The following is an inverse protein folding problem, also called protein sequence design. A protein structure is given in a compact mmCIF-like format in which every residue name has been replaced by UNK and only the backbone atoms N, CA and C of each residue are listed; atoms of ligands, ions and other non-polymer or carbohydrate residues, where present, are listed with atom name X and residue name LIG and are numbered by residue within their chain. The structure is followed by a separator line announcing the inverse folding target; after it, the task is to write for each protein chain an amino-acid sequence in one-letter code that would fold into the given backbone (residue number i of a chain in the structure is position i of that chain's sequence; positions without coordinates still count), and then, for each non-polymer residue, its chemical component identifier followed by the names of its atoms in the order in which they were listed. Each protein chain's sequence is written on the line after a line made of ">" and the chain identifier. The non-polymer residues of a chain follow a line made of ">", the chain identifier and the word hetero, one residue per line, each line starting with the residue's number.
data_IF_937664318241
#
_entry.id   IF_937664318241
#
_cell.length_a   1.000
_cell.length_b   1.000
_cell.length_c   1.000
_cell.angle_alpha   90.00
_cell.angle_beta   90.00
_cell.angle_gamma   90.00
#
_symmetry.space_group_name_H-M   'P 1'
#
loop_
_entity.id
_entity.type
_entity.pdbx_description
1 polymer ?
#
# COMPACT_ATOMS: atom_id res chain seq x y z
N UNK A 1 30.73 16.12 5.17
CA UNK A 1 30.66 15.13 3.94
C UNK A 1 29.57 13.57 3.96
N UNK A 2 28.91 13.20 2.26
CA UNK A 2 27.90 11.96 2.91
C UNK A 2 28.61 11.26 2.39
N UNK A 3 28.61 9.53 3.13
CA UNK A 3 29.05 8.38 2.78
C UNK A 3 28.34 7.46 2.46
N UNK A 4 28.47 6.88 1.48
CA UNK A 4 27.61 5.66 1.07
C UNK A 4 27.56 4.56 1.71
N UNK A 5 26.53 3.91 2.65
CA UNK A 5 26.79 2.85 3.48
C UNK A 5 25.58 1.96 3.00
N UNK A 6 25.77 0.32 3.62
CA UNK A 6 25.21 -0.63 3.02
C UNK A 6 25.13 -1.52 4.28
N UNK A 7 23.84 -1.64 4.61
CA UNK A 7 23.46 -2.83 6.08
C UNK A 7 23.08 -3.78 5.42
N UNK A 8 24.03 -5.36 5.53
CA UNK A 8 23.22 -6.66 5.17
C UNK A 8 22.81 -6.43 3.76
N UNK A 9 23.46 -5.82 2.51
CA UNK A 9 22.92 -5.31 0.98
C UNK A 9 21.87 -4.37 0.86
N UNK A 10 21.40 -3.65 2.11
CA UNK A 10 20.25 -2.99 2.40
C UNK A 10 20.90 -1.59 2.58
N UNK A 11 19.75 -0.42 2.01
CA UNK A 11 20.43 0.75 1.29
C UNK A 11 19.87 1.12 2.67
N UNK A 12 18.54 0.88 3.70
CA UNK A 12 17.93 1.76 4.06
C UNK A 12 18.81 1.75 5.53
N UNK A 13 20.13 2.52 5.80
CA UNK A 13 20.94 2.43 6.83
C UNK A 13 20.03 3.24 8.03
N UNK A 14 19.01 4.25 7.87
CA UNK A 14 18.15 4.98 8.70
C UNK A 14 17.47 4.02 9.98
N UNK A 15 17.37 2.82 9.18
CA UNK A 15 16.62 1.69 9.77
C UNK A 15 17.13 0.93 11.00
N UNK A 16 18.64 0.74 10.71
CA UNK A 16 19.96 -0.23 11.46
C UNK A 16 20.23 1.17 12.61
N UNK A 17 19.95 2.26 12.14
CA UNK A 17 21.18 3.38 13.06
C UNK A 17 20.57 4.57 13.17
N UNK A 18 20.98 4.93 14.60
CA UNK A 18 20.31 6.37 14.46
C UNK A 18 21.31 7.54 15.05
N UNK A 19 21.56 8.51 14.01
CA UNK A 19 22.52 9.41 14.10
C UNK A 19 21.92 10.38 14.97
N UNK A 20 22.55 11.13 16.63
CA UNK A 20 22.18 12.34 16.59
C UNK A 20 23.48 13.18 16.92
N UNK A 21 24.13 14.53 17.36
CA UNK A 21 25.40 15.03 17.76
C UNK A 21 25.79 15.40 19.31
N UNK A 22 24.90 13.97 19.60
CA UNK A 22 25.27 13.70 21.09
C UNK A 22 25.82 11.94 20.78
N UNK A 23 25.51 10.93 20.65
CA UNK A 23 25.45 9.82 20.30
C UNK A 23 24.90 9.19 18.51
N UNK A 24 25.61 7.90 18.86
CA UNK A 24 25.05 7.12 17.59
C UNK A 24 24.87 5.81 18.13
N UNK A 25 23.67 5.39 17.89
CA UNK A 25 23.00 4.10 18.18
C UNK A 25 23.00 3.17 16.54
N UNK A 26 23.80 1.87 16.92
CA UNK A 26 24.07 1.24 15.43
C UNK A 26 23.65 -0.30 15.92
N UNK A 27 22.81 -1.11 14.90
CA UNK A 27 22.37 -2.40 15.26
C UNK A 27 23.24 -3.42 15.45
N UNK A 28 22.83 -4.36 16.31
CA UNK A 28 23.85 -5.64 16.53
C UNK A 28 23.99 -6.26 15.42
N UNK A 29 24.83 -6.96 14.73
CA UNK A 29 24.72 -7.81 13.75
C UNK A 29 24.89 -7.44 11.97
N UNK A 30 25.75 -6.43 12.26
CA UNK A 30 25.76 -5.56 10.60
C UNK A 30 27.22 -6.04 10.46
N UNK A 31 27.30 -6.08 8.81
CA UNK A 31 28.89 -6.29 8.46
C UNK A 31 29.96 -5.60 9.19
N UNK A 32 31.32 -6.05 9.13
CA UNK A 32 32.19 -5.25 9.77
C UNK A 32 32.45 -3.76 8.84
N UNK A 33 32.41 -4.18 7.67
CA UNK A 33 32.49 -2.63 6.73
C UNK A 33 31.20 -1.43 7.00
N UNK A 34 30.22 -2.27 7.61
CA UNK A 34 29.34 -0.81 8.12
C UNK A 34 29.93 -0.41 9.24
N UNK A 35 30.34 -1.45 10.20
CA UNK A 35 30.81 -0.34 11.82
C UNK A 35 31.93 0.13 11.29
N UNK A 36 33.29 -0.45 10.95
CA UNK A 36 34.27 0.78 10.36
C UNK A 36 33.94 2.11 9.92
N UNK A 37 33.20 2.11 8.80
CA UNK A 37 32.82 3.19 7.89
C UNK A 37 32.04 4.10 9.71
N UNK A 38 30.99 3.59 10.59
CA UNK A 38 30.27 4.63 10.95
C UNK A 38 32.19 5.13 12.30
N UNK A 39 33.00 4.06 12.81
CA UNK A 39 34.10 4.36 13.03
C UNK A 39 35.11 5.17 12.86
N UNK A 40 35.45 4.71 11.57
CA UNK A 40 36.27 5.83 10.96
C UNK A 40 35.91 7.63 11.23
N UNK A 41 34.61 7.86 10.86
CA UNK A 41 34.22 9.14 10.49
C UNK A 41 33.79 9.92 11.98
N UNK A 42 33.21 9.09 12.96
CA UNK A 42 32.28 9.34 14.24
C UNK A 42 33.22 9.19 15.69
N UNK A 43 33.97 8.26 15.41
CA UNK A 43 34.42 7.41 16.85
C UNK A 43 35.43 8.82 17.77
N UNK A 44 35.81 9.58 17.14
CA UNK A 44 36.96 10.33 17.10
C UNK A 44 35.78 11.93 17.82
N UNK A 45 34.29 11.95 17.99
CA UNK A 45 33.54 12.95 18.43
C UNK A 45 32.04 12.72 18.81
N UNK A 46 32.01 11.27 18.31
CA UNK A 46 30.75 10.95 19.25
C UNK A 46 30.62 9.89 19.68
N UNK A 47 29.92 9.06 20.68
CA UNK A 47 29.80 7.39 21.15
C UNK A 47 29.20 7.10 20.18
N UNK A 48 29.54 5.59 19.66
CA UNK A 48 29.26 4.92 18.90
C UNK A 48 28.75 3.52 19.45
N UNK A 49 27.15 3.14 20.16
CA UNK A 49 26.70 2.34 21.24
C UNK A 49 25.89 1.36 19.91
N UNK A 50 26.58 -0.10 19.81
CA UNK A 50 26.04 -1.32 19.46
C UNK A 50 25.16 -1.93 20.56
N UNK A 51 23.67 -2.02 19.61
CA UNK A 51 22.63 -2.13 20.81
C UNK A 51 21.71 -3.24 20.25
N UNK A 52 20.52 -3.63 20.54
CA UNK A 52 19.47 -3.92 20.26
C UNK A 52 18.32 -3.65 21.13
N UNK A 53 16.74 -3.12 20.56
CA UNK A 53 15.39 -2.85 20.64
C UNK A 53 14.68 -4.16 20.58
N UNK A 54 13.92 -4.71 21.89
CA UNK A 54 13.54 -5.32 22.19
C UNK A 54 13.53 -6.89 20.93
N UNK A 55 14.98 -7.94 21.22
CA UNK A 55 15.48 -8.42 20.38
C UNK A 55 15.63 -8.08 18.81
N UNK A 56 15.19 -6.32 18.37
CA UNK A 56 15.10 -6.61 16.98
C UNK A 56 16.34 -5.53 16.42
N UNK A 57 16.53 -5.72 14.84
CA UNK A 57 17.92 -4.73 14.88
C UNK A 57 17.43 -3.14 14.36
N UNK A 58 15.99 -3.09 14.16
CA UNK A 58 15.46 -2.15 13.85
C UNK A 58 15.66 -1.02 14.36
N UNK A 59 17.02 -0.53 15.23
CA UNK A 59 16.80 0.67 16.05
C UNK A 59 16.09 2.00 15.56
N UNK A 60 16.30 2.15 14.31
CA UNK A 60 16.11 3.73 13.65
C UNK A 60 14.73 3.78 13.78
N UNK A 61 13.92 2.71 13.26
CA UNK A 61 12.54 3.02 13.57
C UNK A 61 11.66 2.97 14.78
N UNK A 62 12.65 2.45 15.97
CA UNK A 62 11.88 2.22 17.18
C UNK A 62 12.28 3.54 18.02
N UNK A 63 13.33 4.02 17.76
CA UNK A 63 13.95 5.09 18.70
C UNK A 63 13.31 6.16 18.22
N UNK A 64 13.43 7.63 18.74
CA UNK A 64 13.61 8.56 18.82
C UNK A 64 14.32 9.56 19.90
N UNK A 65 15.14 10.42 19.22
CA UNK A 65 16.25 10.86 20.17
C UNK A 65 17.13 12.06 19.99
N UNK A 66 17.50 12.83 20.63
CA UNK A 66 18.36 14.46 20.31
C UNK A 66 19.48 14.12 21.27
N UNK A 67 20.52 15.71 21.02
CA UNK A 67 21.26 15.52 21.91
C UNK A 67 20.93 15.10 23.44
N UNK A 68 19.81 15.41 23.88
CA UNK A 68 19.29 15.83 25.74
C UNK A 68 18.79 14.37 25.89
N UNK A 69 18.56 13.63 24.93
CA UNK A 69 16.79 12.55 25.71
C UNK A 69 17.12 11.60 24.56
N UNK A 70 16.92 10.34 24.71
CA UNK A 70 16.07 9.27 23.93
C UNK A 70 14.99 8.51 24.50
N UNK A 71 14.07 8.02 23.53
CA UNK A 71 13.33 7.92 23.94
C UNK A 71 12.62 6.51 23.32
N UNK A 72 12.62 5.14 24.31
CA UNK A 72 12.89 3.90 23.91
C UNK A 72 11.26 3.16 24.07
N UNK A 73 11.19 2.25 23.01
CA UNK A 73 9.75 1.76 23.22
C UNK A 73 9.52 0.78 24.64
N UNK A 74 8.20 0.36 25.10
CA UNK A 74 8.24 -0.39 26.21
C UNK A 74 8.32 -1.94 25.86
N UNK A 75 8.71 -2.10 24.39
CA UNK A 75 9.26 -3.61 24.58
C UNK A 75 10.40 -4.14 24.43
N UNK A 76 11.04 -2.93 24.99
CA UNK A 76 13.16 -2.94 25.39
C UNK A 76 13.04 -3.31 26.88
N UNK A 77 13.94 -4.68 26.82
CA UNK A 77 14.47 -5.12 28.04
C UNK A 77 15.11 -4.28 28.70
N UNK A 78 15.02 -4.77 29.83
CA UNK A 78 15.70 -3.84 31.28
C UNK A 78 17.35 -3.82 31.04
N UNK A 79 17.73 -5.26 30.43
CA UNK A 79 19.31 -5.51 30.27
C UNK A 79 19.44 -4.56 29.04
N UNK A 80 18.71 -4.47 28.04
CA UNK A 80 19.11 -3.46 27.14
C UNK A 80 18.95 -1.92 28.18
N UNK A 81 18.38 -1.75 28.10
CA UNK A 81 17.98 -0.47 29.17
C UNK A 81 18.99 0.33 30.12
N UNK A 82 19.43 -1.05 30.87
CA UNK A 82 20.68 -0.59 31.34
C UNK A 82 22.28 -0.77 31.08
N UNK A 83 22.11 -1.19 29.72
CA UNK A 83 22.91 -0.99 28.57
C UNK A 83 23.00 0.19 28.20
N UNK A 84 22.22 0.91 27.50
CA UNK A 84 22.16 2.05 26.58
C UNK A 84 22.75 3.17 27.98
N UNK A 85 21.63 3.24 29.08
CA UNK A 85 22.42 3.76 30.49
C UNK A 85 24.14 3.95 30.57
N UNK A 86 24.64 2.86 30.22
CA UNK A 86 25.96 2.73 30.91
C UNK A 86 26.57 3.29 29.38
N UNK A 87 26.51 3.59 28.75
CA UNK A 87 27.48 3.43 26.96
C UNK A 87 27.07 4.73 26.74
N UNK A 88 25.87 5.85 27.14
CA UNK A 88 25.32 7.02 26.34
C UNK A 88 25.80 7.90 27.43
N UNK A 89 26.24 9.13 27.30
CA UNK A 89 26.74 10.09 28.04
C UNK A 89 25.59 10.37 29.10
N UNK A 90 25.82 11.14 30.39
CA UNK A 90 24.94 10.83 31.34
C UNK A 90 24.15 12.66 31.47
N UNK A 91 24.48 13.44 30.14
CA UNK A 91 23.50 14.31 29.73
C UNK A 91 22.00 13.56 29.09
N UNK A 92 22.06 12.25 28.38
CA UNK A 92 21.11 11.67 27.59
C UNK A 92 20.21 11.28 28.76
N UNK A 93 19.47 11.73 28.61
CA UNK A 93 17.88 10.95 29.24
C UNK A 93 17.81 9.83 28.71
N UNK A 94 16.94 8.43 28.81
CA UNK A 94 16.54 7.54 28.66
C UNK A 94 15.68 7.20 29.07
N UNK A 95 14.33 7.34 28.36
CA UNK A 95 13.22 6.73 29.17
C UNK A 95 12.11 6.28 28.10
N UNK A 96 11.61 4.87 28.88
CA UNK A 96 10.70 3.74 28.03
C UNK A 96 9.25 4.69 28.00
N UNK A 97 8.52 4.74 26.88
CA UNK A 97 7.20 4.79 26.47
C UNK A 97 6.30 3.93 26.41
N UNK A 98 5.68 3.60 27.16
CA UNK A 98 4.10 2.90 26.98
C UNK A 98 3.30 3.31 25.89
N UNK A 99 3.69 3.33 24.22
CA UNK A 99 2.90 3.46 23.80
C UNK A 99 1.71 2.10 22.94
N UNK A 100 1.19 2.75 22.08
CA UNK A 100 -0.09 1.33 21.71
C UNK A 100 0.77 1.34 19.85
N UNK A 101 1.26 2.60 19.35
CA UNK A 101 2.37 2.36 18.37
C UNK A 101 3.58 1.90 18.57
N UNK A 102 4.01 0.81 17.91
CA UNK A 102 5.20 0.27 18.02
C UNK A 102 6.15 0.88 17.75
N UNK A 103 6.52 1.66 16.92
CA UNK A 103 7.52 2.38 15.94
C UNK A 103 7.58 3.89 16.50
N UNK A 104 8.14 4.19 17.34
CA UNK A 104 8.23 5.74 17.83
C UNK A 104 9.32 6.45 16.81
N UNK A 105 10.37 5.98 15.91
CA UNK A 105 10.58 6.30 14.72
C UNK A 105 10.65 7.00 13.90
N UNK A 106 9.10 6.47 13.48
CA UNK A 106 8.19 6.51 12.20
C UNK A 106 7.08 7.58 12.43
N UNK A 107 6.88 7.65 14.17
CA UNK A 107 6.12 8.57 14.64
C UNK A 107 6.33 9.89 15.08
N UNK A 108 7.52 9.78 15.48
CA UNK A 108 8.81 11.28 15.97
C UNK A 108 9.45 11.79 15.15
N UNK A 109 9.66 13.14 14.19
CA UNK A 109 10.97 13.59 14.09
C UNK A 109 11.25 14.45 14.28
N UNK A 110 12.30 14.51 15.42
CA UNK A 110 13.23 15.16 15.84
C UNK A 110 14.65 15.54 15.51
N UNK A 111 14.58 17.08 16.35
CA UNK A 111 15.99 17.74 16.26
C UNK A 111 16.67 18.16 17.75
N UNK A 112 17.62 19.09 17.91
CA UNK A 112 17.72 19.41 18.72
C UNK A 112 17.26 20.47 19.74
N UNK A 113 16.33 20.97 18.82
CA UNK A 113 15.23 22.10 18.96
C UNK A 113 14.07 22.03 18.68
N UNK A 114 13.81 21.20 17.97
CA UNK A 114 12.03 21.11 17.80
C UNK A 114 11.80 19.45 17.95
N UNK A 115 10.56 18.72 17.77
CA UNK A 115 9.80 17.78 17.58
C UNK A 115 8.58 17.76 17.05
N UNK A 116 8.76 17.22 16.25
CA UNK A 116 7.30 16.78 15.64
C UNK A 116 6.86 15.71 16.02
N UNK A 117 5.43 15.57 16.30
CA UNK A 117 4.60 14.34 16.72
C UNK A 117 3.52 13.68 15.95
N UNK A 118 2.80 13.13 15.81
CA UNK A 118 1.71 12.36 15.14
C UNK A 118 0.49 12.70 16.07
N UNK A 119 -0.61 13.17 15.62
CA UNK A 119 -1.21 13.62 16.36
C UNK A 119 -2.45 12.38 17.05
N UNK A 120 -1.85 11.51 17.12
CA UNK A 120 -2.69 10.28 18.17
C UNK A 120 -1.74 9.76 19.58
N UNK A 121 -0.74 10.39 19.49
CA UNK A 121 0.15 10.47 20.46
C UNK A 121 -0.27 10.80 21.92
N UNK A 122 -1.45 10.18 22.09
CA UNK A 122 -1.84 10.35 23.59
C UNK A 122 -1.05 10.81 24.84
N UNK A 123 0.54 10.08 25.26
CA UNK A 123 0.96 10.18 26.18
C UNK A 123 2.46 10.88 25.96
N UNK A 124 3.00 11.70 25.55
CA UNK A 124 3.70 12.17 25.27
C UNK A 124 3.98 13.92 26.40
N UNK A 125 3.86 13.23 27.90
CA UNK A 125 4.14 14.44 28.49
C UNK A 125 5.06 14.22 29.08
N UNK A 126 5.82 14.92 28.45
CA UNK A 126 7.55 14.93 29.05
C UNK A 126 7.26 15.66 30.53
N UNK A 127 7.60 14.85 31.34
CA UNK A 127 7.90 15.67 32.39
C UNK A 127 9.19 16.38 32.63
N UNK A 128 9.27 17.70 33.00
CA UNK A 128 9.49 18.87 33.59
C UNK A 128 11.21 19.58 32.56
N UNK A 129 10.17 20.44 31.95
CA UNK A 129 11.72 21.20 31.14
C UNK A 129 11.04 22.89 31.31
N UNK A 130 11.92 23.92 31.61
CA UNK A 130 10.35 25.45 31.77
C UNK A 130 10.14 25.50 30.74
N UNK A 131 9.06 26.56 31.23
CA UNK A 131 8.01 27.13 30.15
C UNK A 131 8.98 27.88 29.27
N UNK A 132 9.30 28.02 28.09
CA UNK A 132 9.98 28.25 27.24
C UNK A 132 9.94 28.29 25.82
N UNK A 133 9.56 26.80 25.64
CA UNK A 133 9.43 26.32 24.60
C UNK A 133 7.99 25.86 24.02
N UNK A 134 7.34 27.06 24.34
CA UNK A 134 5.80 26.49 24.12
C UNK A 134 5.38 26.65 22.74
N UNK A 135 6.30 27.28 21.45
CA UNK A 135 5.92 27.25 20.43
C UNK A 135 6.10 25.90 19.33
N UNK A 136 4.71 25.33 19.54
CA UNK A 136 4.52 24.32 18.14
C UNK A 136 3.00 23.33 18.81
N UNK A 137 2.32 23.68 19.98
CA UNK A 137 1.05 23.45 20.27
C UNK A 137 -0.03 24.35 19.63
N UNK A 138 0.09 24.92 18.68
CA UNK A 138 -0.89 25.67 17.96
C UNK A 138 -1.21 25.69 16.52
N UNK A 139 -1.73 24.16 16.14
CA UNK A 139 -2.12 23.88 14.84
C UNK A 139 -3.77 23.53 15.56
N UNK A 140 -3.90 22.79 16.89
CA UNK A 140 -5.07 22.37 17.10
C UNK A 140 -6.27 23.25 17.64
N UNK A 141 -7.05 24.24 16.50
CA UNK A 141 -7.97 24.79 16.86
C UNK A 141 -8.67 25.13 15.18
N UNK A 142 -8.64 24.25 14.60
CA UNK A 142 -10.11 24.03 13.84
C UNK A 142 -11.06 22.73 14.27
N UNK A 143 -11.80 23.28 15.04
CA UNK A 143 -13.07 22.60 15.61
C UNK A 143 -13.81 21.17 14.42
N UNK A 144 -13.64 20.44 14.50
CA UNK A 144 -14.79 19.31 13.77
C UNK A 144 -15.06 18.31 14.44
N UNK A 145 -16.40 17.92 15.02
CA UNK A 145 -16.46 17.14 15.86
C UNK A 145 -16.91 16.34 15.26
N UNK A 146 -16.24 15.14 15.12
CA UNK A 146 -17.05 13.36 14.89
C UNK A 146 -16.41 12.23 14.91
N UNK A 147 -15.62 12.51 15.99
CA UNK A 147 -14.83 10.92 16.98
C UNK A 147 -15.28 10.99 18.29
N UNK A 148 -16.44 10.95 18.66
CA UNK A 148 -17.14 10.69 19.84
C UNK A 148 -17.73 9.32 19.55
N UNK A 149 -17.97 8.38 18.07
CA UNK A 149 -18.59 7.13 18.08
C UNK A 149 -17.91 6.50 18.17
N UNK A 150 -16.59 6.14 18.28
CA UNK A 150 -15.85 4.86 18.03
C UNK A 150 -15.62 4.41 19.13
N UNK A 151 -16.67 3.67 20.14
CA UNK A 151 -16.79 2.69 20.90
C UNK A 151 -17.33 2.17 20.25
N UNK A 152 -17.37 0.59 20.27
CA UNK A 152 -17.73 -0.75 20.00
C UNK A 152 -17.82 -0.82 18.21
N UNK A 153 -16.95 -0.81 17.91
CA UNK A 153 -16.99 -1.81 16.13
C UNK A 153 -15.96 -2.80 16.36
N UNK A 154 -15.83 -4.24 16.25
CA UNK A 154 -15.17 -5.25 15.54
C UNK A 154 -13.92 -4.40 14.74
N UNK A 155 -12.44 -4.48 15.13
CA UNK A 155 -11.35 -4.56 14.67
C UNK A 155 -11.64 -5.57 13.52
N UNK A 156 -11.87 -5.21 11.93
CA UNK A 156 -11.64 -6.38 10.99
C UNK A 156 -10.46 -6.37 11.08
N UNK A 157 -9.92 -7.78 11.02
CA UNK A 157 -8.89 -8.35 10.90
C UNK A 157 -7.94 -7.46 10.21
N UNK A 158 -6.84 -6.68 10.28
CA UNK A 158 -5.56 -6.49 9.03
C UNK A 158 -5.08 -8.37 8.77
N UNK A 159 -5.74 -9.07 7.89
CA UNK A 159 -5.58 -10.30 7.97
C UNK A 159 -4.68 -9.96 6.79
N UNK A 160 -3.33 -10.27 7.61
CA UNK A 160 -2.06 -10.63 7.41
C UNK A 160 -2.12 -12.00 6.14
N UNK A 161 -1.50 -11.01 5.20
CA UNK A 161 -1.17 -11.50 4.05
C UNK A 161 -0.48 -10.49 2.73
N UNK A 162 0.21 -9.70 2.90
CA UNK A 162 0.86 -9.09 1.89
C UNK A 162 1.34 -10.07 0.90
N UNK A 163 0.84 -10.05 -0.97
CA UNK A 163 0.59 -11.46 -1.48
C UNK A 163 1.80 -10.49 -2.31
N UNK A 164 2.64 -11.50 -2.07
CA UNK A 164 3.72 -11.22 -2.90
C UNK A 164 4.20 -12.54 -3.84
N UNK A 165 4.53 -12.56 -5.09
CA UNK A 165 4.86 -13.04 -6.18
C UNK A 165 6.18 -13.77 -6.62
N UNK A 166 6.95 -14.45 -6.07
CA UNK A 166 8.09 -14.52 -6.30
C UNK A 166 9.36 -13.19 -5.73
N UNK A 167 8.84 -12.90 -4.80
CA UNK A 167 9.48 -11.93 -4.51
C UNK A 167 9.50 -10.31 -5.00
N UNK A 168 8.47 -10.01 -5.82
CA UNK A 168 8.25 -9.02 -6.85
C UNK A 168 7.00 -8.23 -5.92
N UNK A 169 6.49 -6.86 -5.81
CA UNK A 169 5.35 -6.49 -4.60
C UNK A 169 4.44 -6.01 -5.83
N UNK A 170 4.46 -6.27 -7.07
CA UNK A 170 3.64 -6.05 -8.21
C UNK A 170 2.50 -6.84 -8.64
N UNK A 171 1.54 -7.33 -7.60
CA UNK A 171 0.14 -7.81 -7.38
C UNK A 171 -0.79 -7.74 -8.95
N UNK A 172 -0.37 -6.65 -9.57
CA UNK A 172 -1.47 -6.12 -10.60
C UNK A 172 -0.59 -6.57 -11.87
N UNK A 173 0.61 -7.24 -11.66
CA UNK A 173 1.00 -7.72 -13.12
C UNK A 173 0.79 -9.00 -13.09
N UNK A 174 0.57 -9.49 -11.91
CA UNK A 174 -0.01 -11.25 -12.02
C UNK A 174 -1.39 -11.39 -11.59
N UNK A 175 -2.32 -10.84 -11.56
CA UNK A 175 -3.79 -10.78 -11.12
C UNK A 175 -4.11 -9.95 -11.71
N UNK A 176 -5.67 -10.56 -12.26
CA UNK A 176 -6.75 -9.24 -12.47
C UNK A 176 -7.81 -9.69 -11.90
N UNK A 177 -8.43 -8.33 -10.65
CA UNK A 177 -9.63 -8.48 -9.78
C UNK A 177 -10.52 -7.65 -10.73
N UNK A 178 -11.69 -8.37 -10.82
CA UNK A 178 -13.40 -7.87 -10.86
C UNK A 178 -14.53 -8.19 -9.79
N UNK A 179 -15.38 -7.78 -10.41
CA UNK A 179 -16.52 -7.90 -9.62
C UNK A 179 -17.42 -8.97 -9.73
N UNK A 180 -16.95 -10.22 -10.51
CA UNK A 180 -17.51 -11.49 -11.22
C UNK A 180 -16.43 -12.46 -11.02
N UNK A 181 -15.16 -12.16 -11.44
CA UNK A 181 -13.82 -13.23 -11.08
C UNK A 181 -12.71 -12.58 -11.00
N UNK A 182 -11.81 -13.50 -10.79
CA UNK A 182 -10.52 -12.97 -10.16
C UNK A 182 -9.25 -14.19 -11.29
N UNK A 183 -8.53 -13.18 -11.87
CA UNK A 183 -8.06 -14.19 -12.62
C UNK A 183 -6.11 -13.84 -11.85
N UNK A 184 -5.67 -15.40 -11.38
CA UNK A 184 -4.51 -15.42 -11.13
C UNK A 184 -3.20 -16.18 -12.13
N UNK A 185 -2.47 -16.05 -12.08
CA UNK A 185 -0.78 -16.14 -12.49
C UNK A 185 -0.69 -17.33 -12.20
N UNK A 186 -0.45 -18.80 -12.92
CA UNK A 186 -0.01 -19.80 -12.60
C UNK A 186 1.44 -19.57 -12.32
N UNK A 187 2.08 -20.78 -11.20
CA UNK A 187 3.34 -20.39 -10.95
C UNK A 187 3.38 -19.52 -9.55
N UNK A 188 2.66 -19.37 -9.14
CA UNK A 188 2.46 -18.48 -7.78
C UNK A 188 2.73 -19.45 -6.79
N UNK A 189 3.26 -18.51 -5.53
CA UNK A 189 3.56 -19.31 -4.09
C UNK A 189 2.10 -19.57 -3.44
N UNK A 190 2.29 -20.83 -2.58
CA UNK A 190 0.94 -20.92 -2.27
C UNK A 190 0.34 -19.36 -0.87
N UNK A 191 1.22 -18.93 -0.52
CA UNK A 191 1.04 -17.63 0.30
C UNK A 191 0.48 -16.70 -0.68
N UNK A 192 0.79 -16.40 -1.92
CA UNK A 192 -0.14 -15.70 -2.64
C UNK A 192 -1.19 -16.24 -3.01
N UNK A 193 -1.66 -17.64 -3.24
CA UNK A 193 -3.07 -18.11 -3.56
C UNK A 193 -3.44 -17.86 -2.33
N UNK A 194 -3.17 -18.10 -1.12
CA UNK A 194 -4.18 -18.17 0.32
C UNK A 194 -4.82 -17.05 0.07
N UNK A 195 -3.63 -15.83 0.12
CA UNK A 195 -4.33 -14.38 0.29
C UNK A 195 -5.43 -14.05 -0.49
N UNK A 196 -5.57 -14.59 -1.94
CA UNK A 196 -6.52 -14.22 -2.48
C UNK A 196 -7.80 -15.33 -2.01
N UNK A 197 -7.53 -16.28 -2.01
CA UNK A 197 -8.42 -17.79 -1.77
C UNK A 197 -9.15 -17.40 -0.15
N UNK A 198 -8.80 -16.56 0.89
CA UNK A 198 -9.02 -16.25 2.27
C UNK A 198 -10.29 -14.82 2.08
N UNK A 199 -9.94 -14.36 1.09
CA UNK A 199 -11.00 -13.06 1.41
C UNK A 199 -11.89 -13.69 -0.06
N UNK A 200 -11.49 -13.74 -0.81
CA UNK A 200 -12.63 -14.11 -2.40
C UNK A 200 -13.53 -15.66 -2.74
N UNK A 201 -13.01 -16.41 -1.84
CA UNK A 201 -13.41 -18.17 -2.13
C UNK A 201 -14.65 -18.21 -2.14
N UNK A 202 -15.37 -17.47 -1.47
CA UNK A 202 -16.67 -17.54 -0.58
C UNK A 202 -17.55 -16.45 -1.86
N UNK A 203 -17.23 -15.64 -2.85
CA UNK A 203 -17.66 -14.78 -3.34
C UNK A 203 -17.50 -14.36 -4.72
N UNK A 204 -16.32 -14.97 -5.24
CA UNK A 204 -16.18 -14.95 -6.62
C UNK A 204 -15.12 -16.25 -7.03
N UNK A 205 -15.07 -16.92 -8.51
CA UNK A 205 -14.11 -17.81 -8.69
C UNK A 205 -12.69 -17.21 -8.60
N UNK A 206 -11.50 -17.54 -8.34
CA UNK A 206 -10.53 -17.74 -8.71
C UNK A 206 -9.92 -18.60 -9.44
N UNK A 207 -9.36 -18.00 -10.99
CA UNK A 207 -9.21 -18.95 -12.34
C UNK A 207 -7.34 -18.99 -11.96
N UNK A 208 -6.37 -20.13 -11.98
CA UNK A 208 -5.33 -20.37 -12.32
C UNK A 208 -5.13 -20.20 -13.86
N UNK A 209 -4.34 -19.14 -14.57
CA UNK A 209 -4.16 -19.39 -15.64
C UNK A 209 -3.03 -18.50 -16.20
N UNK A 210 -2.43 -19.01 -17.71
CA UNK A 210 -1.66 -18.38 -18.06
C UNK A 210 -2.20 -17.53 -19.40
N UNK A 211 -1.65 -16.69 -20.01
CA UNK A 211 -1.87 -16.40 -21.02
C UNK A 211 -1.14 -16.17 -22.28
N UNK A 212 -0.94 -16.78 -23.36
CA UNK A 212 0.46 -17.20 -24.47
C UNK A 212 1.50 -17.43 -23.62
N UNK A 213 1.46 -18.47 -22.50
CA UNK A 213 2.76 -19.35 -22.07
C UNK A 213 3.26 -18.48 -21.36
N UNK A 214 2.82 -17.38 -20.95
CA UNK A 214 3.51 -16.00 -19.63
C UNK A 214 2.82 -16.27 -18.33
N UNK A 215 3.41 -15.62 -17.84
CA UNK A 215 2.34 -15.29 -16.14
C UNK A 215 2.23 -13.71 -15.75
N UNK A 216 2.45 -13.00 -16.58
CA UNK A 216 1.77 -11.48 -16.69
C UNK A 216 0.80 -11.10 -17.02
N UNK A 217 -0.67 -12.15 -16.24
CA UNK A 217 -1.75 -12.00 -16.96
C UNK A 217 -2.47 -10.47 -16.33
N UNK A 218 -2.29 -10.06 -15.89
CA UNK A 218 -2.84 -8.83 -15.09
C UNK A 218 -2.21 -7.58 -16.04
N UNK A 219 -1.56 -7.73 -17.03
CA UNK A 219 -0.64 -6.96 -17.88
C UNK A 219 -1.16 -6.87 -19.26
N UNK A 220 -1.60 -8.38 -19.40
CA UNK A 220 -2.43 -8.84 -20.83
C UNK A 220 -4.03 -8.81 -21.23
N UNK A 221 -4.49 -8.81 -20.01
CA UNK A 221 -5.95 -8.88 -19.99
C UNK A 221 -6.52 -7.48 -19.32
N UNK A 222 -7.71 -6.86 -19.95
CA UNK A 222 -8.34 -6.39 -19.20
C UNK A 222 -9.85 -6.68 -19.07
N UNK A 223 -10.72 -6.29 -18.23
CA UNK A 223 -11.95 -7.24 -18.11
C UNK A 223 -12.56 -6.60 -16.83
N UNK A 224 -14.03 -6.21 -17.00
CA UNK A 224 -15.39 -5.82 -16.24
C UNK A 224 -16.00 -7.42 -15.80
N UNK A 225 -17.11 -6.95 -14.87
CA UNK A 225 -17.85 -8.11 -14.39
C UNK A 225 -18.65 -8.79 -15.87
N UNK A 226 -19.03 -8.11 -17.10
CA UNK A 226 -19.54 -8.61 -18.40
C UNK A 226 -18.92 -9.67 -19.19
N UNK A 227 -17.42 -9.02 -19.07
CA UNK A 227 -16.85 -9.15 -20.34
C UNK A 227 -14.96 -9.60 -19.94
N UNK A 228 -14.53 -10.02 -20.06
CA UNK A 228 -12.67 -10.46 -20.45
C UNK A 228 -12.17 -10.23 -21.86
N UNK A 229 -11.31 -9.19 -22.26
CA UNK A 229 -10.41 -9.05 -23.35
C UNK A 229 -9.14 -10.12 -22.75
N UNK A 230 -8.47 -10.95 -24.17
CA UNK A 230 -7.66 -11.47 -23.88
C UNK A 230 -6.82 -11.13 -25.78
N UNK A 231 -5.42 -11.65 -25.48
CA UNK A 231 -4.55 -10.96 -25.94
C UNK A 231 -4.32 -12.21 -27.30
N UNK A 232 -4.02 -12.12 -28.64
CA UNK A 232 -4.13 -12.80 -29.85
C UNK A 232 -3.25 -13.83 -29.67
N UNK A 233 -2.34 -13.18 -28.76
CA UNK A 233 -1.49 -14.11 -28.19
C UNK A 233 -2.09 -15.75 -27.22
N UNK A 234 -3.05 -15.54 -27.21
CA UNK A 234 -3.86 -16.92 -26.08
C UNK A 234 -3.84 -17.81 -26.96
N UNK A 235 -3.13 -18.96 -26.28
CA UNK A 235 -3.61 -20.38 -26.97
C UNK A 235 -5.34 -20.80 -27.02
N UNK A 236 -6.14 -21.60 -28.05
CA UNK A 236 -7.33 -22.14 -27.99
C UNK A 236 -7.35 -22.79 -26.49
N UNK A 237 -6.30 -23.76 -26.09
CA UNK A 237 -6.74 -24.45 -24.39
C UNK A 237 -6.41 -23.52 -23.62
N UNK A 238 -5.78 -22.33 -22.85
CA UNK A 238 -5.64 -21.21 -22.19
C UNK A 238 -7.59 -20.66 -22.29
N UNK A 239 -8.03 -20.45 -23.64
CA UNK A 239 -9.17 -20.07 -23.55
C UNK A 239 -10.65 -20.73 -23.23
N UNK A 240 -10.28 -22.25 -23.96
CA UNK A 240 -11.21 -23.10 -23.27
C UNK A 240 -11.21 -23.08 -21.84
N UNK A 241 -10.00 -23.08 -21.33
CA UNK A 241 -9.87 -22.91 -19.82
C UNK A 241 -10.70 -21.89 -19.25
N UNK A 242 -10.14 -20.83 -19.39
CA UNK A 242 -11.00 -19.20 -19.17
C UNK A 242 -12.55 -19.77 -19.18
N UNK A 243 -13.37 -20.03 -20.27
CA UNK A 243 -14.53 -20.07 -20.92
C UNK A 243 -15.22 -21.55 -19.80
N UNK A 244 -14.45 -22.85 -19.36
CA UNK A 244 -15.23 -23.26 -18.39
C UNK A 244 -14.91 -22.62 -16.92
N UNK A 245 -14.00 -21.88 -16.89
CA UNK A 245 -14.14 -21.67 -15.48
C UNK A 245 -14.97 -20.64 -14.74
N UNK A 246 -15.06 -19.86 -16.01
CA UNK A 246 -15.74 -18.40 -15.66
C UNK A 246 -17.10 -18.25 -15.65
N UNK A 247 -18.11 -18.04 -15.37
CA UNK A 247 -19.56 -17.80 -15.06
C UNK A 247 -19.93 -17.09 -16.69
N UNK A 248 -21.04 -17.86 -16.85
CA UNK A 248 -21.43 -17.78 -18.13
C UNK A 248 -21.67 -16.32 -18.66
N UNK A 249 -22.02 -15.31 -17.95
CA UNK A 249 -22.28 -14.19 -18.07
C UNK A 249 -21.19 -13.58 -19.04
N UNK A 250 -20.13 -14.13 -18.58
CA UNK A 250 -18.92 -13.21 -18.68
C UNK A 250 -18.45 -13.48 -20.40
N UNK A 251 -18.38 -12.65 -21.47
CA UNK A 251 -18.00 -13.01 -22.89
C UNK A 251 -16.36 -12.56 -22.90
N UNK A 252 -15.79 -14.04 -23.35
CA UNK A 252 -14.44 -14.08 -23.17
C UNK A 252 -13.83 -13.92 -24.74
N UNK A 253 -13.46 -12.63 -24.91
CA UNK A 253 -13.01 -11.70 -26.76
C UNK A 253 -11.48 -12.32 -26.65
N UNK A 254 -11.45 -12.56 -28.02
CA UNK A 254 -9.58 -12.12 -28.02
C UNK A 254 -9.66 -10.82 -28.70
N UNK A 255 -9.03 -10.10 -28.28
CA UNK A 255 -8.70 -9.00 -29.48
C UNK A 255 -7.09 -8.77 -30.61
N UNK A 256 -6.94 -9.10 -31.44
CA UNK A 256 -5.69 -8.74 -32.18
C UNK A 256 -5.48 -6.62 -32.15
N UNK A 257 -4.24 -6.74 -31.30
CA UNK A 257 -4.11 -5.17 -31.06
C UNK A 257 -2.60 -5.18 -30.71
N UNK A 258 -1.30 -4.62 -31.84
CA UNK A 258 -0.25 -4.46 -31.86
C UNK A 258 0.34 -3.53 -31.62
N UNK A 259 -0.34 -2.02 -30.38
CA UNK A 259 0.60 -1.18 -30.20
C UNK A 259 0.93 -1.59 -28.77
N UNK A 260 0.35 -2.40 -27.93
CA UNK A 260 0.70 -2.62 -26.33
C UNK A 260 -0.10 -3.62 -25.96
N UNK A 261 0.50 -4.27 -24.81
CA UNK A 261 -0.93 -5.24 -24.03
C UNK A 261 -1.95 -4.81 -23.29
N UNK A 262 -2.88 -5.18 -23.36
CA UNK A 262 -4.50 -5.04 -23.44
C UNK A 262 -4.71 -3.98 -21.82
N UNK A 263 -4.32 -4.78 -20.63
CA UNK A 263 -4.17 -3.84 -19.53
C UNK A 263 -3.28 -2.82 -19.44
N UNK A 264 -2.46 -2.54 -20.12
CA UNK A 264 -1.59 -1.39 -19.95
C UNK A 264 -2.31 -0.20 -20.28
N UNK A 265 -3.13 -0.32 -21.54
CA UNK A 265 -3.63 0.29 -22.64
C UNK A 265 -4.97 0.55 -22.11
N UNK A 266 -6.08 0.09 -21.21
CA UNK A 266 -7.36 -0.28 -20.98
C UNK A 266 -7.22 0.23 -19.48
N UNK A 267 -7.92 0.94 -18.76
CA UNK A 267 -8.55 0.89 -17.52
C UNK A 267 -10.39 1.11 -17.62
N UNK A 268 -10.96 0.00 -16.87
CA UNK A 268 -12.11 -0.04 -16.69
C UNK A 268 -12.83 -0.30 -15.44
N UNK A 269 -14.10 0.28 -15.42
CA UNK A 269 -14.78 0.18 -14.64
C UNK A 269 -16.59 -0.57 -15.04
N UNK A 270 -17.49 -1.18 -14.08
CA UNK A 270 -18.58 -1.64 -15.02
C UNK A 270 -19.14 -0.86 -15.74
N UNK A 271 -18.84 0.67 -15.65
CA UNK A 271 -19.74 1.56 -16.48
C UNK A 271 -18.47 2.63 -17.88
N UNK A 272 -17.52 2.24 -17.45
CA UNK A 272 -16.47 3.43 -18.33
C UNK A 272 -15.52 2.76 -18.10
N UNK A 273 -14.90 2.69 -19.34
CA UNK A 273 -13.27 2.34 -20.02
C UNK A 273 -12.70 3.72 -19.79
N UNK A 274 -11.19 3.94 -19.86
CA UNK A 274 -10.30 4.64 -20.33
C UNK A 274 -9.32 3.23 -21.14
N UNK A 275 -8.93 4.36 -22.79
CA UNK A 275 -8.29 3.53 -23.22
C UNK A 275 -7.06 4.67 -23.84
N UNK A 276 -6.07 4.49 -24.67
CA UNK A 276 -5.23 4.70 -25.59
C UNK A 276 -5.65 5.28 -26.32
N UNK A 277 -5.11 6.66 -26.47
CA UNK A 277 -5.51 7.82 -27.46
C UNK A 277 -5.44 7.13 -28.90
N UNK A 278 -4.08 6.48 -29.54
CA UNK A 278 -3.94 5.68 -30.54
C UNK A 278 -4.77 4.40 -30.75
N UNK A 279 -5.53 3.97 -30.18
CA UNK A 279 -6.38 2.54 -30.15
C UNK A 279 -7.37 2.80 -31.67
N UNK A 280 -7.31 1.51 -32.83
CA UNK A 280 -7.95 1.24 -33.79
C UNK A 280 -9.17 1.77 -33.59
N UNK A 281 -10.39 1.94 -34.13
CA UNK A 281 -11.89 2.22 -34.16
C UNK A 281 -13.01 1.00 -34.21
N UNK A 282 -11.80 -0.18 -34.46
CA UNK A 282 -12.74 -1.67 -34.43
C UNK A 282 -12.35 -2.06 -33.55
N UNK A 283 -11.09 -1.64 -32.84
CA UNK A 283 -10.43 -2.15 -31.34
C UNK A 283 -11.69 -1.44 -30.35
N UNK A 284 -11.85 0.14 -30.60
CA UNK A 284 -12.63 0.48 -29.39
C UNK A 284 -14.12 -0.30 -29.35
N UNK A 285 -14.53 -0.58 -30.83
CA UNK A 285 -16.08 -0.74 -30.48
C UNK A 285 -16.21 -2.27 -30.24
N UNK A 286 -15.30 -3.40 -30.24
CA UNK A 286 -14.92 -4.31 -29.68
C UNK A 286 -14.94 -4.08 -27.77
N UNK A 287 -14.19 -3.40 -27.75
CA UNK A 287 -13.63 -2.79 -26.41
C UNK A 287 -15.46 -3.02 -25.26
N UNK A 288 -16.21 -2.05 -26.27
CA UNK A 288 -17.51 -1.09 -25.57
C UNK A 288 -18.25 -2.57 -25.80
N UNK A 289 -18.42 -3.41 -27.11
CA UNK A 289 -19.69 -4.45 -27.19
C UNK A 289 -19.13 -5.15 -25.85
N UNK A 290 -17.96 -5.46 -25.35
CA UNK A 290 -17.77 -6.83 -25.02
C UNK A 290 -17.72 -6.51 -23.44
N UNK A 291 -17.50 -5.31 -23.19
CA UNK A 291 -17.30 -4.78 -21.51
C UNK A 291 -18.59 -4.11 -21.21
N UNK A 292 -19.30 -3.54 -22.34
CA UNK A 292 -20.57 -2.92 -22.23
C UNK A 292 -20.71 -1.99 -21.55
N UNK A 293 -19.23 -1.03 -21.55
CA UNK A 293 -18.81 0.25 -21.19
C UNK A 293 -18.81 1.27 -22.26
N UNK A 294 -19.15 2.56 -21.60
CA UNK A 294 -18.46 3.54 -22.66
C UNK A 294 -17.11 3.84 -22.78
N UNK A 295 -16.06 3.95 -23.75
CA UNK A 295 -15.20 3.76 -23.73
C UNK A 295 -14.39 5.39 -23.94
N UNK A 296 -13.50 5.81 -23.74
CA UNK A 296 -13.15 7.17 -23.37
C UNK A 296 -11.16 6.96 -24.13
N UNK A 297 -10.96 7.74 -24.87
CA UNK A 297 -9.59 7.67 -25.18
C UNK A 297 -9.10 9.40 -24.34
N UNK A 298 -8.27 9.02 -23.25
CA UNK A 298 -7.45 10.02 -22.74
C UNK A 298 -6.50 9.84 -22.49
N UNK A 299 -5.87 10.60 -21.63
CA UNK A 299 -4.25 10.75 -21.09
C UNK A 299 -4.36 10.56 -19.67
N UNK A 300 -2.93 10.48 -18.90
CA UNK A 300 -3.12 10.26 -17.64
C UNK A 300 -1.76 11.11 -17.29
N UNK A 301 -1.11 12.10 -16.81
CA UNK A 301 -0.27 12.91 -16.41
C UNK A 301 0.65 13.14 -17.76
N UNK A 302 -0.16 13.02 -18.89
CA UNK A 302 0.78 13.04 -20.17
C UNK A 302 1.31 11.69 -20.60
N UNK A 303 0.76 10.37 -19.92
CA UNK A 303 1.53 9.01 -19.82
C UNK A 303 -0.13 8.56 -20.85
N UNK A 304 0.17 8.13 -21.95
CA UNK A 304 -0.78 7.37 -22.76
C UNK A 304 -0.70 6.16 -22.62
N UNK A 305 -0.55 5.47 -21.50
CA UNK A 305 -0.62 4.30 -20.76
C UNK A 305 -1.72 4.44 -19.41
N UNK A 306 -3.02 4.46 -19.62
CA UNK A 306 -4.03 4.41 -18.70
C UNK A 306 -4.09 3.03 -17.65
N UNK A 307 -3.82 2.29 -18.15
CA UNK A 307 -4.32 0.84 -17.34
C UNK A 307 -2.83 0.55 -16.61
N UNK A 308 -1.60 0.99 -17.08
CA UNK A 308 -0.75 1.17 -15.99
C UNK A 308 -0.91 2.27 -14.87
N UNK A 309 -0.93 3.68 -15.52
CA UNK A 309 -1.04 4.41 -14.04
C UNK A 309 -1.96 4.81 -13.22
N UNK A 310 -3.17 3.92 -13.56
CA UNK A 310 -4.47 3.94 -12.82
C UNK A 310 -5.24 2.95 -12.75
N UNK A 311 -5.84 2.84 -11.16
CA UNK A 311 -6.26 1.73 -10.73
C UNK A 311 -7.88 2.53 -10.48
N UNK A 312 -8.81 1.57 -10.92
CA UNK A 312 -9.95 2.42 -11.00
C UNK A 312 -11.28 1.42 -10.52
N UNK A 313 -12.24 1.28 -10.18
CA UNK A 313 -13.32 1.20 -9.21
C UNK A 313 -14.85 1.63 -9.58
N UNK A 314 -15.61 0.85 -9.38
CA UNK A 314 -16.96 1.74 -9.50
C UNK A 314 -17.16 2.75 -8.41
N UNK A 315 -16.26 2.82 -7.15
CA UNK A 315 -16.66 3.90 -6.34
C UNK A 315 -15.33 5.18 -5.87
N UNK A 316 -14.60 4.75 -6.81
CA UNK A 316 -13.35 5.39 -6.81
C UNK A 316 -11.84 5.19 -7.45
N UNK A 317 -11.22 5.52 -7.82
CA UNK A 317 -10.06 5.30 -8.55
C UNK A 317 -8.91 5.77 -8.15
N UNK A 318 -7.74 5.41 -8.59
CA UNK A 318 -5.95 6.19 -8.18
C UNK A 318 -5.67 6.57 -9.38
N UNK A 319 -4.47 7.45 -9.64
CA UNK A 319 -3.94 8.43 -10.65
C UNK A 319 -2.60 7.81 -10.15
N UNK A 320 -1.27 8.82 -11.37
CA UNK A 320 -0.64 8.93 -11.40
C UNK A 320 -0.24 10.07 -10.36
N UNK A 321 0.93 10.34 -9.34
CA UNK A 321 0.97 11.23 -8.23
C UNK A 321 1.15 13.00 -8.90
N UNK A 322 2.15 12.29 -10.44
CA UNK A 322 2.47 14.12 -11.00
C UNK A 322 1.06 14.62 -11.77
N UNK A 323 -0.46 14.00 -12.24
CA UNK A 323 -1.59 14.16 -12.48
C UNK A 323 -2.20 15.68 -12.01
N UNK A 324 -2.16 16.59 -12.82
CA UNK A 324 -2.82 18.00 -12.09
C UNK A 324 -3.82 17.87 -11.73
N UNK A 325 -4.33 18.96 -11.04
CA UNK A 325 -5.57 19.31 -10.14
C UNK A 325 -7.14 19.44 -11.57
N UNK A 326 -6.62 20.05 -12.35
CA UNK A 326 -7.22 20.24 -13.38
C UNK A 326 -7.95 18.94 -14.36
N UNK A 327 -7.03 18.22 -14.31
CA UNK A 327 -6.90 16.45 -15.19
C UNK A 327 -7.56 15.71 -14.31
N UNK A 328 -7.50 16.03 -13.04
CA UNK A 328 -8.20 15.23 -12.21
C UNK A 328 -9.57 15.22 -11.90
N UNK A 329 -9.75 16.93 -11.89
CA UNK A 329 -11.53 17.10 -12.34
C UNK A 329 -12.16 16.97 -13.37
N UNK A 330 -11.55 17.06 -14.30
CA UNK A 330 -12.09 16.51 -15.47
C UNK A 330 -12.30 14.99 -15.77
N UNK A 331 -11.61 14.18 -15.41
CA UNK A 331 -11.41 12.40 -15.16
C UNK A 331 -12.37 12.41 -14.08
N UNK A 332 -12.50 12.80 -13.30
CA UNK A 332 -13.75 12.53 -12.27
C UNK A 332 -15.32 12.81 -12.43
N UNK A 333 -15.03 13.78 -13.39
CA UNK A 333 -16.15 14.28 -14.13
C UNK A 333 -16.84 12.97 -15.12
N UNK A 334 -15.64 12.99 -16.54
CA UNK A 334 -15.84 12.01 -17.13
C UNK A 334 -16.34 10.62 -16.28
N UNK A 335 -15.64 9.86 -15.42
CA UNK A 335 -15.73 8.56 -15.08
C UNK A 335 -17.35 8.76 -14.10
N UNK A 336 -17.11 9.89 -13.48
CA UNK A 336 -18.72 9.97 -12.35
C UNK A 336 -18.11 9.19 -11.02
N UNK A 337 -16.52 8.85 -10.49
CA UNK A 337 -16.09 8.47 -9.63
C UNK A 337 -14.58 9.74 -8.93
N UNK A 338 -14.84 9.52 -7.77
CA UNK A 338 -13.99 10.40 -7.20
C UNK A 338 -12.60 9.44 -7.13
N UNK A 339 -11.58 10.90 -7.77
CA UNK A 339 -10.09 10.30 -7.79
C UNK A 339 -9.31 11.56 -7.45
N UNK A 340 -8.00 10.26 -6.84
CA UNK A 340 -7.14 10.82 -6.10
C UNK A 340 -5.52 10.26 -6.67
N UNK A 341 -4.78 11.32 -6.58
CA UNK A 341 -3.42 11.36 -7.47
C UNK A 341 -2.80 10.92 -6.31
N UNK A 342 -2.23 9.01 -6.27
CA UNK A 342 -1.19 8.65 -5.06
C UNK A 342 -0.15 7.63 -5.80
N UNK A 343 0.54 7.43 -4.51
CA UNK A 343 1.44 6.17 -5.09
C UNK A 343 0.99 4.82 -4.35
N UNK A 344 1.96 4.21 -4.79
CA UNK A 344 1.78 2.13 -4.36
C UNK A 344 3.62 2.04 -3.96
N UNK A 345 3.60 0.80 -3.17
CA UNK A 345 4.96 0.40 -3.12
C UNK A 345 5.83 1.35 -2.37
N UNK A 346 5.54 2.27 -1.66
CA UNK A 346 6.91 3.35 -1.28
C UNK A 346 7.12 3.97 -2.23
N UNK A 347 6.21 4.53 -3.17
CA UNK A 347 6.05 5.51 -3.87
C UNK A 347 6.36 5.57 -5.53
N UNK A 348 6.20 4.40 -5.94
CA UNK A 348 6.04 3.73 -7.23
C UNK A 348 4.65 4.73 -7.66
N UNK A 349 5.12 5.01 -8.98
CA UNK A 349 4.24 5.86 -9.48
C UNK A 349 3.62 4.79 -10.83
N UNK A 350 3.91 3.50 -10.84
CA UNK A 350 2.76 2.60 -11.61
C UNK A 350 1.67 1.93 -10.81
N UNK A 351 0.59 2.78 -10.30
CA UNK A 351 -0.22 2.21 -9.22
C UNK A 351 -0.83 0.68 -10.49
N UNK A 352 -1.26 0.43 -11.38
CA UNK A 352 -1.50 -0.50 -12.38
C UNK A 352 -0.65 -1.98 -12.01
N UNK A 353 0.46 -1.37 -11.87
CA UNK A 353 1.25 -2.75 -11.38
C UNK A 353 0.88 -3.20 -9.96
N UNK A 354 0.52 -2.21 -8.87
CA UNK A 354 1.31 -2.13 -7.35
C UNK A 354 0.40 -3.01 -7.08
N UNK A 355 -1.10 -2.40 -7.67
CA UNK A 355 -2.07 -3.07 -6.72
C UNK A 355 -3.49 -3.49 -7.82
N UNK A 356 -4.16 -4.29 -7.07
CA UNK A 356 -6.11 -4.98 -8.41
C UNK A 356 -6.65 -4.76 -6.91
N UNK A 357 -7.74 -4.17 -7.59
CA UNK A 357 -8.72 -3.59 -6.67
C UNK A 357 -10.48 -3.71 -7.29
N UNK A 358 -11.13 -4.31 -6.85
CA UNK A 358 -12.79 -4.43 -6.77
C UNK A 358 -13.50 -3.57 -5.74
N UNK A 359 -14.97 -3.48 -5.65
CA UNK A 359 -15.92 -2.87 -5.08
C UNK A 359 -15.24 -3.08 -3.74
N UNK A 360 -15.32 -4.01 -3.19
CA UNK A 360 -15.46 -4.33 -1.52
C UNK A 360 -13.53 -5.17 -1.02
N UNK A 361 -12.75 -5.17 -2.22
CA UNK A 361 -11.32 -5.84 -1.73
C UNK A 361 -10.35 -4.97 -2.54
N UNK A 362 -9.03 -4.70 -1.97
CA UNK A 362 -7.96 -4.28 -2.56
C UNK A 362 -6.89 -5.42 -2.24
N UNK A 363 -6.00 -5.32 -3.08
CA UNK A 363 -4.45 -6.40 -3.13
C UNK A 363 -3.81 -5.39 -3.40
N UNK A 364 -2.69 -5.49 -2.76
CA UNK A 364 -1.74 -4.18 -2.59
C UNK A 364 -0.58 -4.99 -2.22
N UNK A 365 0.65 -4.56 -2.97
CA UNK A 365 2.12 -5.07 -2.89
C UNK A 365 2.88 -4.78 -1.67
N UNK A 366 3.93 -5.85 -1.21
CA UNK A 366 4.13 -5.87 0.53
C UNK A 366 4.76 -4.83 0.61
N UNK A 367 5.48 -3.61 0.03
CA UNK A 367 6.12 -2.43 0.35
C UNK A 367 5.32 -1.61 0.42
N UNK A 368 3.94 -1.58 0.13
CA UNK A 368 2.99 -0.17 0.25
C UNK A 368 3.08 0.28 1.79
N UNK A 369 3.11 1.59 1.95
CA UNK A 369 2.96 2.13 3.39
C UNK A 369 1.29 2.09 3.72
N UNK A 370 1.67 2.17 5.56
CA UNK A 370 0.45 2.55 5.54
C UNK A 370 -0.26 3.59 5.09
N UNK A 371 0.33 4.65 5.18
CA UNK A 371 -0.37 6.14 4.83
C UNK A 371 -0.93 6.02 3.68
N UNK A 372 -0.23 5.48 2.33
CA UNK A 372 -0.66 4.56 1.10
C UNK A 372 -2.12 3.74 0.94
N UNK A 373 -1.89 2.77 1.94
CA UNK A 373 -2.72 1.92 2.48
C UNK A 373 -4.26 2.75 3.13
N UNK A 374 -4.09 3.83 3.89
CA UNK A 374 -5.37 4.67 4.29
C UNK A 374 -5.97 5.56 3.25
N UNK A 375 -4.90 6.15 1.96
CA UNK A 375 -5.50 6.73 1.20
C UNK A 375 -6.19 5.73 0.75
N UNK A 376 -5.91 4.62 -0.05
CA UNK A 376 -6.72 3.64 -0.74
C UNK A 376 -7.90 3.29 -0.36
N UNK A 377 -7.82 2.53 0.86
CA UNK A 377 -8.94 2.66 1.80
C UNK A 377 -9.74 3.65 1.92
N UNK A 378 -9.43 4.89 1.93
CA UNK A 378 -10.79 5.28 1.84
C UNK A 378 -11.19 6.21 0.54
N UNK A 379 -10.37 5.96 -1.01
CA UNK A 379 -10.93 6.18 -1.63
C UNK A 379 -11.89 5.11 -2.45
N UNK A 380 -11.42 3.89 -2.39
CA UNK A 380 -12.41 2.75 -2.53
C UNK A 380 -13.65 2.25 -1.31
N UNK A 381 -13.33 3.17 -0.72
CA UNK A 381 -14.50 2.98 0.66
C UNK A 381 -14.82 1.45 0.99
N UNK A 382 -13.63 0.56 1.21
CA UNK A 382 -13.33 -0.99 1.85
C UNK A 382 -13.95 -1.17 2.37
N UNK A 383 -13.89 -0.41 3.72
CA UNK A 383 -14.15 -0.22 5.23
C UNK A 383 -16.37 -0.51 5.37
N UNK A 384 -16.62 0.09 4.81
CA UNK A 384 -18.56 0.15 4.11
C UNK A 384 -19.05 -0.85 3.35
N UNK A 385 -17.93 -1.74 2.53
CA UNK A 385 -18.06 -2.70 1.39
C UNK A 385 -18.13 -4.09 2.50
N UNK A 386 -18.95 -4.10 3.31
CA UNK A 386 -19.06 -5.72 3.32
C UNK A 386 -20.23 -6.42 2.44
N UNK A 387 -20.21 -7.36 2.32
CA UNK A 387 -20.79 -8.33 0.98
C UNK A 387 -21.97 -7.72 2.03
N UNK A 388 -23.42 -7.63 0.97
CA UNK A 388 -24.55 -7.44 2.02
C UNK A 388 -25.18 -8.43 1.93
N UNK A 389 -24.91 -9.69 1.94
CA UNK A 389 -25.13 -11.05 2.16
C UNK A 389 -25.91 -10.86 3.85
N UNK A 390 -24.95 -10.65 4.60
CA UNK A 390 -25.40 -10.39 5.89
C UNK A 390 -26.63 -8.90 6.15
N UNK A 391 -26.74 -8.67 5.37
CA UNK A 391 -27.34 -7.03 5.73
C UNK A 391 -28.55 -7.54 4.98
N UNK A 392 -28.71 -8.12 3.98
CA UNK A 392 -30.30 -9.07 3.40
C UNK A 392 -30.45 -9.76 4.35
N UNK A 393 -29.91 -10.38 4.33
CA UNK A 393 -29.83 -11.70 5.63
C UNK A 393 -30.84 -11.04 7.22
N UNK A 394 -30.30 -10.09 7.17
CA UNK A 394 -31.05 -9.61 8.35
C UNK A 394 -31.73 -9.22 8.09
N UNK A 395 -31.87 -8.52 6.75
CA UNK A 395 -33.40 -7.67 6.26
C UNK A 395 -34.25 -8.47 5.93
N UNK A 396 -33.83 -9.59 5.65
CA UNK A 396 -34.98 -10.61 5.66
C UNK A 396 -35.75 -11.63 6.83
N UNK A 397 -34.87 -11.75 7.20
CA UNK A 397 -35.18 -12.12 8.67
C UNK A 397 -36.39 -11.33 9.68
N UNK A 398 -35.84 -9.79 9.40
CA UNK A 398 -37.02 -9.06 9.88
C UNK A 398 -38.06 -9.14 9.04
N UNK A 399 -37.75 -9.05 8.25
CA UNK A 399 -39.24 -8.88 7.04
C UNK A 399 -40.37 -10.46 7.36
N UNK A 400 -39.70 -11.78 7.48
CA UNK A 400 -40.37 -13.03 8.14
C UNK A 400 -40.72 -12.88 9.66
N UNK A 401 -40.45 -11.92 10.28
CA UNK A 401 -41.47 -11.59 11.44
C UNK A 401 -42.49 -10.77 11.72
N UNK A 402 -42.63 -9.91 10.00
CA UNK A 402 -43.77 -9.07 10.07
C UNK A 402 -44.92 -9.49 9.38
N UNK A 403 -44.72 -10.44 8.31
CA UNK A 403 -45.87 -11.24 7.80
C UNK A 403 -46.34 -12.26 8.67
#
# INVERSE_FOLDING_TARGET
>A
MATRLQFENNCEVGVFSKLTNAYCLVAIGGSENFYSAFESELADVIPIVKTSLGGTRIIGRLCAGNKNGLLVPHTTTDQELQHLRNSLPDSVVVQRIEERLSALGNCIACNDHVALAHTDLDKVKISRTPPSLLCVAALSCVSLPILSSCKSSKFVAFCSSWPLFENNCEVGVFSKLTNAYCLVAIGGSENFYSAFESELADVIPIVKTSLGGTRIIGRLCAGNKNGLLVPHTTTDQELQHLRNSLPDSVVVQRIEERLSALGNCIACNDHVALAHTDLDKETEEIIADVLGVEVFRQTIAGNILVGSNCALSNRGGIVHPHTSVEDLDELSTLLQVPLVAGTVNRGSEVIGAGMTVNDWTAFCGSDTTATELSVIDSIFKLREAQPSSIVDEMRKSLIDTYV
#
